data_IF_814151544267
#
_entry.id   IF_814151544267
#
_cell.length_a   1.000
_cell.length_b   1.000
_cell.length_c   1.000
_cell.angle_alpha   90.00
_cell.angle_beta   90.00
_cell.angle_gamma   90.00
#
_symmetry.space_group_name_H-M   'P 1'
#
loop_
_entity.id
_entity.type
_entity.pdbx_description
1 polymer ?
#
# COMPACT_ATOMS: atom_id res chain seq x y z
N UNK A 1 -11.74 -19.63 -3.17
CA UNK A 1 -10.88 -18.22 -4.02
C UNK A 1 -9.65 -18.82 -4.79
N UNK A 2 -9.63 -18.10 -6.28
CA UNK A 2 -8.70 -18.41 -7.08
C UNK A 2 -7.06 -18.06 -6.87
N UNK A 3 -5.92 -18.56 -7.91
CA UNK A 3 -4.85 -18.09 -7.51
C UNK A 3 -4.61 -16.39 -7.82
N UNK A 4 -5.27 -16.27 -8.80
CA UNK A 4 -4.87 -14.86 -9.07
C UNK A 4 -5.25 -13.88 -8.51
N UNK A 5 -6.89 -14.50 -7.67
CA UNK A 5 -7.82 -13.64 -6.89
C UNK A 5 -6.62 -12.77 -5.46
N UNK A 6 -6.53 -14.05 -5.21
CA UNK A 6 -5.19 -14.12 -3.93
C UNK A 6 -4.14 -13.69 -4.31
N UNK A 7 -3.61 -13.09 -5.60
CA UNK A 7 -2.37 -12.45 -5.82
C UNK A 7 -2.45 -10.99 -6.00
N UNK A 8 -4.02 -11.12 -6.36
CA UNK A 8 -4.35 -9.50 -6.52
C UNK A 8 -4.19 -8.96 -4.82
N UNK A 9 -5.03 -9.45 -3.91
CA UNK A 9 -5.18 -9.30 -3.01
C UNK A 9 -4.27 -9.20 -1.64
N UNK A 10 -3.58 -10.45 -1.61
CA UNK A 10 -1.43 -9.84 -1.43
C UNK A 10 -1.44 -8.72 -1.42
N UNK A 11 -1.23 -8.56 -2.60
CA UNK A 11 -0.24 -7.40 -3.41
C UNK A 11 -1.10 -5.86 -2.48
N UNK A 12 -2.39 -5.92 -3.19
CA UNK A 12 -3.02 -4.67 -2.24
C UNK A 12 -2.55 -4.69 -0.69
N UNK A 13 -3.10 -5.52 0.15
CA UNK A 13 -2.60 -5.72 1.37
C UNK A 13 -1.15 -4.87 1.80
N UNK A 14 -0.35 -5.83 1.06
CA UNK A 14 1.19 -5.44 0.71
C UNK A 14 1.48 -4.20 0.75
N UNK A 15 1.16 -3.58 -0.58
CA UNK A 15 1.22 -2.28 -0.42
C UNK A 15 0.66 -1.40 0.56
N UNK A 16 -0.82 -1.45 0.46
CA UNK A 16 -1.32 -0.52 1.93
C UNK A 16 -0.12 -0.90 3.38
N UNK A 17 0.02 -2.12 3.85
CA UNK A 17 1.10 -1.96 5.13
C UNK A 17 1.94 -2.00 5.02
N UNK A 18 2.98 -1.31 4.03
CA UNK A 18 3.89 -0.87 3.93
C UNK A 18 4.20 0.69 3.16
N UNK A 19 2.99 0.73 2.84
CA UNK A 19 2.78 2.94 2.83
C UNK A 19 2.31 2.92 4.32
N UNK A 20 1.78 2.55 4.94
CA UNK A 20 1.19 2.92 6.09
C UNK A 20 2.29 2.82 7.26
N UNK A 21 3.30 1.72 7.00
CA UNK A 21 4.39 1.78 7.58
C UNK A 21 5.47 3.12 7.59
N UNK A 22 5.55 3.20 6.31
CA UNK A 22 6.71 4.07 5.54
C UNK A 22 5.99 5.55 5.84
N UNK A 23 4.93 5.73 5.44
CA UNK A 23 4.21 7.50 5.91
C UNK A 23 3.96 7.78 7.65
N UNK A 24 3.08 6.97 8.02
CA UNK A 24 3.84 6.35 9.64
C UNK A 24 4.87 7.22 10.30
N UNK A 25 5.80 6.06 9.81
CA UNK A 25 7.07 6.75 10.50
C UNK A 25 7.14 7.91 9.74
N UNK A 26 7.47 8.15 8.78
CA UNK A 26 7.75 9.88 8.33
C UNK A 26 6.61 10.56 8.65
N UNK A 27 5.71 10.33 9.55
CA UNK A 27 4.43 11.96 9.81
C UNK A 27 3.61 12.44 8.56
N UNK A 28 3.73 11.20 7.56
CA UNK A 28 2.95 12.24 6.29
C UNK A 28 1.74 10.87 5.33
N UNK A 29 1.27 10.48 6.95
CA UNK A 29 0.37 9.51 6.23
C UNK A 29 -0.68 10.34 5.75
N UNK A 30 -1.62 11.40 6.40
CA UNK A 30 -2.03 12.29 5.35
C UNK A 30 -1.92 12.74 4.11
N UNK A 31 -0.67 12.46 3.82
CA UNK A 31 -0.30 12.71 2.55
C UNK A 31 -0.57 12.11 1.19
N UNK A 32 -1.84 12.25 0.67
CA UNK A 32 -2.36 11.51 -0.62
C UNK A 32 -1.25 11.67 -2.01
N UNK A 33 -0.27 12.35 -2.00
CA UNK A 33 0.34 12.36 -3.03
C UNK A 33 1.41 11.57 -2.82
N UNK A 34 1.74 10.95 -1.60
CA UNK A 34 3.21 9.84 -1.31
C UNK A 34 1.82 8.34 -1.43
N UNK A 35 0.69 8.31 -1.14
CA UNK A 35 -0.12 7.03 -2.00
C UNK A 35 0.28 6.35 -3.34
N UNK A 36 -0.53 8.10 -3.76
CA UNK A 36 -0.80 8.09 -5.36
C UNK A 36 1.30 7.21 -5.91
N UNK A 37 2.35 7.92 -5.33
CA UNK A 37 3.68 7.06 -6.14
C UNK A 37 4.05 5.81 -5.29
N UNK A 38 2.91 5.46 -4.73
CA UNK A 38 3.79 3.76 -3.99
C UNK A 38 2.68 3.41 -4.94
N UNK A 39 1.89 3.00 -5.98
CA UNK A 39 1.16 2.64 -7.00
C UNK A 39 1.30 3.43 -8.32
N UNK A 40 2.33 4.00 -8.44
CA UNK A 40 3.40 4.27 -10.28
C UNK A 40 4.21 3.82 -10.20
#
# INVERSE_FOLDING_TARGET
>A
MGLVLNLIVQTIVWFGLMGAIIFGAAGTIDYTGGWLYLGV
#
